data_IF_953009593954
#
_entry.id   IF_953009593954
#
_cell.length_a   1.000
_cell.length_b   1.000
_cell.length_c   1.000
_cell.angle_alpha   90.00
_cell.angle_beta   90.00
_cell.angle_gamma   90.00
#
_symmetry.space_group_name_H-M   'P 1'
#
loop_
_entity.id
_entity.type
_entity.pdbx_description
1 polymer ?
#
# COMPACT_ATOMS: atom_id res chain seq x y z
N UNK A 1 1.70 35.50 17.00
CA UNK A 1 1.68 34.21 16.54
C UNK A 1 3.38 33.85 17.16
N UNK A 2 3.55 32.97 17.61
CA UNK A 2 4.31 32.74 18.76
C UNK A 2 5.81 32.84 18.21
N UNK A 3 6.50 32.71 19.18
CA UNK A 3 8.32 33.05 19.90
C UNK A 3 8.93 31.76 18.89
N UNK A 4 8.03 30.49 18.88
CA UNK A 4 8.94 29.12 18.21
C UNK A 4 9.25 29.73 16.80
N UNK A 5 10.77 29.55 16.28
CA UNK A 5 10.67 29.58 15.04
C UNK A 5 9.74 28.81 14.06
N UNK A 6 9.33 29.07 12.96
CA UNK A 6 7.85 29.62 12.24
C UNK A 6 8.49 27.59 11.78
N UNK A 7 9.79 27.41 11.45
CA UNK A 7 10.00 25.74 10.31
C UNK A 7 9.90 25.01 11.55
N UNK A 8 9.80 25.34 12.99
CA UNK A 8 9.76 24.06 13.88
C UNK A 8 8.40 23.62 13.92
N UNK A 9 7.31 24.74 13.93
CA UNK A 9 6.26 24.86 13.67
C UNK A 9 5.37 23.93 12.57
N UNK A 10 6.41 24.13 11.27
CA UNK A 10 5.95 23.64 10.26
C UNK A 10 6.43 21.72 10.07
N UNK A 11 7.57 21.90 10.77
CA UNK A 11 8.25 20.44 10.76
C UNK A 11 7.33 19.47 11.41
N UNK A 12 6.91 20.13 12.89
CA UNK A 12 6.12 19.25 14.15
C UNK A 12 4.74 19.06 12.77
N UNK A 13 4.05 20.02 12.54
CA UNK A 13 2.84 20.00 11.95
C UNK A 13 2.52 18.83 10.45
N UNK A 14 3.98 19.11 9.72
CA UNK A 14 4.14 18.81 8.15
C UNK A 14 4.31 17.04 9.25
N UNK A 15 4.79 16.68 10.35
CA UNK A 15 5.06 15.38 10.69
C UNK A 15 4.07 14.65 11.11
N UNK A 16 3.19 15.40 11.87
CA UNK A 16 1.68 14.83 12.51
C UNK A 16 0.92 14.60 11.45
N UNK A 17 0.54 15.50 10.06
CA UNK A 17 -0.38 15.39 9.35
C UNK A 17 0.37 13.89 7.95
N UNK A 18 1.32 13.75 8.64
CA UNK A 18 2.19 12.68 7.50
C UNK A 18 1.61 11.49 8.11
N UNK A 19 1.82 11.36 9.67
CA UNK A 19 1.57 10.45 10.38
C UNK A 19 0.14 9.97 9.98
N UNK A 20 -0.98 10.76 10.38
CA UNK A 20 -2.08 10.49 10.38
C UNK A 20 -2.27 10.13 9.18
N UNK A 21 -2.05 10.90 7.99
CA UNK A 21 -2.67 10.38 6.52
C UNK A 21 -1.49 9.44 6.14
N UNK A 22 -0.59 8.64 6.90
CA UNK A 22 -0.20 7.16 6.18
C UNK A 22 -0.68 6.43 7.34
N UNK A 23 -1.61 6.24 8.35
CA UNK A 23 -2.08 5.36 9.04
C UNK A 23 -3.60 5.21 8.11
N UNK A 24 -4.12 6.21 7.79
CA UNK A 24 -5.38 6.78 6.45
C UNK A 24 -4.96 5.68 5.40
N UNK A 25 -3.83 6.38 4.88
CA UNK A 25 -3.60 5.20 4.01
C UNK A 25 -3.24 3.76 3.77
N UNK A 26 -2.66 3.60 5.23
CA UNK A 26 -2.39 1.86 5.12
C UNK A 26 -3.69 1.38 5.50
N UNK A 27 -4.98 1.99 6.29
CA UNK A 27 -5.97 1.26 6.06
C UNK A 27 -7.14 0.96 5.44
N UNK A 28 -6.81 1.81 4.20
CA UNK A 28 -7.57 2.01 2.89
C UNK A 28 -6.77 1.07 2.21
N UNK A 29 -5.80 0.84 2.44
CA UNK A 29 -5.36 -0.21 1.45
C UNK A 29 -5.39 -1.43 1.98
N UNK A 30 -5.11 -1.66 3.20
CA UNK A 30 -5.57 -2.68 3.82
C UNK A 30 -6.78 -3.56 3.75
N UNK A 31 -7.71 -2.71 3.33
CA UNK A 31 -9.18 -2.94 3.40
C UNK A 31 -9.39 -3.44 2.32
N UNK A 32 -9.01 -2.73 1.34
CA UNK A 32 -8.84 -3.32 -0.25
C UNK A 32 -8.43 -4.81 -0.85
N UNK A 33 -6.96 -4.77 0.07
CA UNK A 33 -6.57 -6.18 0.09
C UNK A 33 -7.46 -7.19 0.74
N UNK A 34 -7.89 -6.70 1.87
CA UNK A 34 -9.25 -7.56 2.33
C UNK A 34 -10.23 -8.25 1.47
N UNK A 35 -10.55 -7.19 0.59
CA UNK A 35 -11.83 -7.70 -0.36
C UNK A 35 -11.10 -8.66 -1.59
N UNK A 36 -9.79 -9.01 -1.86
CA UNK A 36 -9.62 -9.46 -2.62
C UNK A 36 -9.86 -11.42 -2.60
N UNK A 37 -9.92 -12.04 -3.54
CA UNK A 37 -10.24 -13.58 -3.17
C UNK A 37 -8.88 -14.11 -2.49
N UNK A 38 -9.13 -15.17 -2.12
CA UNK A 38 -8.17 -15.26 -1.28
C UNK A 38 -6.60 -16.04 -1.87
N UNK A 39 -6.87 -16.64 -2.62
CA UNK A 39 -5.35 -16.78 -3.26
C UNK A 39 -4.79 -15.37 -3.64
N UNK A 40 -5.16 -14.21 -4.60
CA UNK A 40 -4.60 -13.08 -4.66
C UNK A 40 -4.42 -12.56 -3.45
N UNK A 41 -4.75 -12.21 -2.40
CA UNK A 41 -4.70 -11.80 -0.88
C UNK A 41 -3.30 -11.87 -0.56
N UNK A 42 -3.10 -13.47 -0.71
CA UNK A 42 -2.11 -14.19 -0.03
C UNK A 42 -0.78 -13.46 -0.92
N UNK A 43 -0.67 -13.69 -2.11
CA UNK A 43 0.36 -13.91 -2.78
C UNK A 43 0.73 -12.09 -2.96
N UNK A 44 -0.29 -11.15 -2.77
CA UNK A 44 -0.07 -9.86 -2.70
C UNK A 44 0.58 -9.80 -0.97
N UNK A 45 -0.05 -10.31 0.17
CA UNK A 45 0.61 -10.31 1.40
C UNK A 45 1.97 -10.47 1.77
N UNK A 46 2.43 -11.58 0.73
CA UNK A 46 3.75 -12.44 1.01
C UNK A 46 4.70 -11.12 -0.03
N UNK A 47 4.27 -10.60 -0.97
CA UNK A 47 4.46 -9.83 -1.53
C UNK A 47 4.89 -8.67 -1.03
N UNK A 48 4.34 -7.93 -0.04
CA UNK A 48 4.47 -6.85 1.02
C UNK A 48 5.47 -7.42 1.67
N UNK A 49 5.70 -8.45 2.07
CA UNK A 49 6.33 -8.95 3.03
C UNK A 49 7.99 -9.03 2.56
N UNK A 50 8.30 -8.86 1.19
CA UNK A 50 9.24 -8.14 0.51
C UNK A 50 9.63 -9.81 -0.24
N UNK A 51 8.84 -10.84 -0.58
CA UNK A 51 9.22 -12.17 -1.15
C UNK A 51 9.45 -12.03 -2.93
N UNK A 52 10.01 -12.65 -3.38
CA UNK A 52 10.12 -12.36 -5.05
C UNK A 52 9.11 -13.16 -5.71
N UNK A 53 8.87 -13.23 -6.73
CA UNK A 53 7.73 -14.22 -7.25
C UNK A 53 8.11 -15.57 -7.47
N UNK A 54 9.28 -15.88 -7.11
CA UNK A 54 9.68 -17.23 -7.14
C UNK A 54 9.49 -17.86 -5.89
N UNK A 55 9.99 -16.88 -4.58
CA UNK A 55 9.49 -17.41 -3.60
C UNK A 55 8.32 -18.01 -3.02
N UNK A 56 7.24 -16.77 -3.66
CA UNK A 56 6.10 -16.93 -3.52
C UNK A 56 5.16 -18.10 -4.41
N UNK A 57 5.55 -18.17 -5.44
CA UNK A 57 5.27 -19.30 -6.15
C UNK A 57 5.35 -20.93 -5.05
N UNK A 58 6.84 -20.97 -4.46
CA UNK A 58 7.40 -21.99 -3.94
C UNK A 58 6.23 -22.18 -2.65
N UNK A 59 6.10 -20.99 -1.86
CA UNK A 59 5.52 -21.26 -0.43
C UNK A 59 3.81 -21.58 -0.76
N UNK A 60 3.55 -21.22 -1.82
CA UNK A 60 2.02 -21.52 -1.97
C UNK A 60 1.67 -22.42 -3.06
N UNK A 61 2.99 -23.00 -3.64
CA UNK A 61 2.98 -24.43 -4.45
C UNK A 61 2.18 -23.94 -5.63
N UNK A 62 2.54 -23.08 -6.21
CA UNK A 62 2.47 -22.32 -7.51
C UNK A 62 3.25 -22.06 -8.89
N UNK A 63 2.96 -21.81 -9.76
CA UNK A 63 3.88 -21.60 -10.88
C UNK A 63 3.97 -20.15 -10.70
N UNK A 64 5.62 -19.66 -11.02
CA UNK A 64 5.79 -18.00 -11.70
C UNK A 64 4.89 -17.08 -12.13
N UNK A 65 4.44 -18.33 -12.94
CA UNK A 65 3.34 -17.15 -14.36
C UNK A 65 1.93 -17.24 -13.31
N UNK A 66 1.51 -18.50 -12.88
CA UNK A 66 0.40 -18.06 -12.02
C UNK A 66 0.40 -17.04 -10.83
N UNK A 67 1.59 -16.65 -10.47
CA UNK A 67 1.94 -15.89 -9.42
C UNK A 67 1.72 -14.63 -10.25
N UNK A 68 2.50 -14.39 -10.99
CA UNK A 68 2.53 -13.00 -11.83
C UNK A 68 0.86 -12.65 -12.18
N UNK A 69 0.36 -13.82 -13.11
CA UNK A 69 -1.07 -13.55 -13.39
C UNK A 69 -1.75 -12.89 -11.99
N UNK A 70 -1.61 -13.92 -11.03
CA UNK A 70 -2.29 -13.32 -10.02
C UNK A 70 -2.22 -11.64 -9.17
N UNK A 71 -1.15 -11.41 -9.30
CA UNK A 71 -0.92 -10.24 -8.91
C UNK A 71 -0.84 -9.07 -9.99
N UNK A 72 -0.90 -8.93 -11.15
CA UNK A 72 -1.86 -8.58 -12.77
C UNK A 72 -3.17 -8.31 -11.99
N UNK A 73 -3.89 -9.29 -11.61
CA UNK A 73 -5.47 -9.24 -11.19
C UNK A 73 -5.20 -8.65 -10.27
N UNK A 74 -4.96 -8.87 -9.27
CA UNK A 74 -4.65 -8.18 -7.66
C UNK A 74 -4.67 -6.44 -7.90
N UNK A 75 -3.92 -6.25 -8.65
CA UNK A 75 -3.56 -4.29 -8.74
C UNK A 75 -4.65 -4.50 -9.62
N UNK A 76 -5.40 -4.71 -10.66
CA UNK A 76 -6.44 -4.54 -11.31
C UNK A 76 -7.52 -4.02 -10.33
N UNK A 77 -7.77 -5.12 -9.39
CA UNK A 77 -8.87 -4.88 -8.76
C UNK A 77 -8.54 -3.84 -7.70
N UNK A 78 -7.35 -3.77 -6.73
CA UNK A 78 -6.83 -2.67 -6.20
C UNK A 78 -6.85 -1.46 -6.57
N UNK A 79 -6.81 -1.48 -7.42
CA UNK A 79 -6.72 -0.30 -8.55
C UNK A 79 -8.53 0.77 -8.50
N UNK A 80 -9.07 -0.21 -9.09
CA UNK A 80 -10.23 0.06 -8.84
C UNK A 80 -10.86 -0.05 -7.76
N UNK A 81 -10.50 -0.47 -6.49
CA UNK A 81 -11.18 -0.30 -5.23
C UNK A 81 -10.87 0.76 -4.28
N UNK A 82 -9.41 1.61 -5.24
CA UNK A 82 -9.02 2.90 -4.49
C UNK A 82 -9.46 3.89 -5.42
N UNK A 83 -9.90 3.88 -6.68
CA UNK A 83 -9.98 5.04 -7.48
C UNK A 83 -10.66 6.19 -6.67
N UNK A 84 -11.92 6.03 -5.78
CA UNK A 84 -12.16 7.02 -5.38
C UNK A 84 -11.25 7.98 -4.46
N UNK A 85 -10.31 7.49 -3.95
CA UNK A 85 -8.86 7.62 -3.04
C UNK A 85 -7.82 7.94 -3.93
N UNK A 86 -8.13 9.02 -5.55
CA UNK A 86 -7.13 9.55 -5.74
C UNK A 86 -6.85 10.64 -5.46
N UNK A 87 -7.13 11.24 -4.43
CA UNK A 87 -6.94 12.49 -3.34
C UNK A 87 -5.53 12.32 -2.72
N UNK A 88 -5.65 10.75 -2.59
CA UNK A 88 -4.56 10.51 -1.64
C UNK A 88 -3.36 9.92 -2.49
N UNK A 89 -3.42 9.98 -3.78
CA UNK A 89 -2.34 9.51 -4.65
C UNK A 89 -0.71 9.96 -4.81
N UNK A 90 -0.96 11.74 -4.51
CA UNK A 90 0.54 11.75 -4.10
C UNK A 90 1.53 11.40 -3.10
N UNK A 91 0.67 11.00 -2.01
CA UNK A 91 0.90 10.72 -1.08
C UNK A 91 1.30 9.30 -0.83
N UNK A 92 0.46 8.05 -1.73
CA UNK A 92 0.77 7.00 -1.69
C UNK A 92 2.49 6.72 -2.73
N UNK A 93 2.31 7.47 -3.35
CA UNK A 93 3.79 7.34 -4.09
C UNK A 93 4.49 8.26 -3.67
N UNK A 94 4.62 9.10 -2.55
CA UNK A 94 5.52 9.05 -1.49
C UNK A 94 5.75 8.06 -0.50
N UNK A 95 5.26 7.21 -0.02
CA UNK A 95 5.64 6.45 0.96
C UNK A 95 6.00 5.04 -0.33
N UNK A 96 5.40 4.86 -1.02
CA UNK A 96 5.94 3.48 -1.87
C UNK A 96 7.07 3.71 -2.29
N UNK A 97 8.17 4.88 -1.98
CA UNK A 97 9.72 4.95 -2.41
C UNK A 97 10.50 3.91 -1.40
#
# INVERSE_FOLDING_TARGET
RSRIPEEWIEDSEQEFRNQVMEEEVHRIFNHAIDKLPLQMRMVINLSLDGLKNSEIAEKMNLSEGTVHAYKKEAYKKLRISLKDYYYLLPFLLFISR
#
